data_IF_425270995592
#
_entry.id   IF_425270995592
#
_cell.length_a   1.000
_cell.length_b   1.000
_cell.length_c   1.000
_cell.angle_alpha   90.00
_cell.angle_beta   90.00
_cell.angle_gamma   90.00
#
_symmetry.space_group_name_H-M   'P 1'
#
loop_
_entity.id
_entity.type
_entity.pdbx_description
1 polymer ?
#
# COMPACT_ATOMS: atom_id res chain seq x y z
N UNK A 1 -12.44 10.23 -1.51
CA UNK A 1 -11.74 9.00 -1.90
C UNK A 1 -11.80 8.12 -0.74
N UNK A 2 -12.41 7.02 -0.77
CA UNK A 2 -12.27 5.81 0.61
C UNK A 2 -10.96 5.13 0.45
N UNK A 3 -10.15 4.78 1.55
CA UNK A 3 -9.15 3.74 1.54
C UNK A 3 -9.81 2.49 0.90
N UNK A 4 -9.28 1.74 0.11
CA UNK A 4 -10.20 0.66 -0.72
C UNK A 4 -10.09 -0.74 0.07
N UNK A 5 -8.88 -0.62 0.95
CA UNK A 5 -8.38 -1.93 1.30
C UNK A 5 -8.41 -1.98 3.15
N UNK A 6 -9.79 -3.03 2.70
CA UNK A 6 -9.59 -3.64 4.26
C UNK A 6 -9.06 -4.66 4.91
N UNK A 7 -8.85 -5.27 6.58
CA UNK A 7 -7.88 -5.71 7.25
C UNK A 7 -8.43 -7.21 6.58
N UNK A 8 -9.57 -7.29 6.78
CA UNK A 8 -10.19 -8.67 6.12
C UNK A 8 -9.83 -9.51 4.83
N UNK A 9 -10.12 -8.01 3.50
CA UNK A 9 -9.40 -8.24 1.82
C UNK A 9 -7.82 -8.93 2.10
N UNK A 10 -7.43 -8.61 3.08
CA UNK A 10 -5.81 -8.50 3.50
C UNK A 10 -5.48 -10.38 4.01
N UNK A 11 -5.93 -10.69 4.81
CA UNK A 11 -6.36 -11.88 5.65
C UNK A 11 -6.82 -13.14 4.74
N UNK A 12 -7.57 -12.85 3.77
CA UNK A 12 -7.91 -13.59 2.31
C UNK A 12 -6.71 -13.73 1.30
N UNK A 13 -5.84 -13.34 1.44
CA UNK A 13 -4.39 -13.06 0.33
C UNK A 13 -3.40 -14.03 1.23
N UNK A 14 -2.87 -14.88 0.55
CA UNK A 14 -1.12 -15.09 0.44
C UNK A 14 -0.29 -14.60 1.16
N UNK A 15 0.63 -15.13 2.04
CA UNK A 15 1.61 -14.09 2.07
C UNK A 15 2.59 -13.65 0.80
N UNK A 16 2.37 -14.13 -0.17
CA UNK A 16 3.19 -14.34 -1.38
C UNK A 16 2.65 -13.35 -1.86
N UNK A 17 0.94 -13.17 -1.91
CA UNK A 17 0.15 -12.13 -2.72
C UNK A 17 0.83 -10.44 -1.56
N UNK A 18 0.64 -10.98 -1.17
CA UNK A 18 0.94 -9.36 0.44
C UNK A 18 2.16 -8.61 0.18
N UNK A 19 3.09 -10.21 -0.07
CA UNK A 19 4.57 -9.49 -0.75
C UNK A 19 4.31 -8.73 -2.09
N UNK A 20 3.96 -8.72 -3.13
CA UNK A 20 3.66 -9.18 -4.44
C UNK A 20 2.93 -7.68 -4.08
N UNK A 21 1.61 -7.41 -3.43
CA UNK A 21 1.24 -5.98 -3.68
C UNK A 21 2.01 -4.88 -3.04
N UNK A 22 2.56 -5.26 -1.73
CA UNK A 22 3.46 -4.39 -0.84
C UNK A 22 4.37 -3.81 -2.15
N UNK A 23 4.88 -4.81 -2.92
CA UNK A 23 5.70 -4.06 -3.89
C UNK A 23 5.00 -3.23 -5.20
N UNK A 24 4.36 -4.02 -5.56
CA UNK A 24 3.12 -3.12 -6.51
C UNK A 24 2.89 -1.72 -5.65
N UNK A 25 2.68 -1.66 -4.98
CA UNK A 25 1.92 -0.53 -4.26
C UNK A 25 3.68 0.75 -4.17
N UNK A 26 4.86 0.48 -3.81
CA UNK A 26 6.14 1.12 -3.29
C UNK A 26 6.09 1.62 -4.89
N UNK A 27 5.85 0.66 -6.07
CA UNK A 27 5.97 1.38 -7.24
C UNK A 27 5.37 2.55 -7.63
N UNK A 28 3.83 2.09 -7.19
CA UNK A 28 2.94 3.22 -7.25
C UNK A 28 3.01 4.96 -6.18
N UNK A 29 3.92 4.69 -5.43
CA UNK A 29 3.78 5.63 -4.27
C UNK A 29 5.20 6.42 -4.71
N UNK A 30 5.90 5.83 -5.13
CA UNK A 30 7.21 6.67 -6.01
C UNK A 30 6.38 6.67 -7.35
N UNK A 31 6.05 6.64 -8.47
CA UNK A 31 5.71 7.42 -9.81
C UNK A 31 4.33 8.62 -8.79
N UNK A 32 3.56 8.81 -8.46
CA UNK A 32 2.67 9.46 -7.62
C UNK A 32 3.46 10.74 -7.03
N UNK A 33 4.77 10.30 -6.17
CA UNK A 33 5.82 11.44 -5.60
C UNK A 33 6.35 11.78 -6.81
N UNK A 34 6.78 11.40 -7.57
CA UNK A 34 7.54 11.88 -8.72
C UNK A 34 6.68 12.99 -9.44
N UNK A 35 5.03 12.75 -9.63
CA UNK A 35 4.28 13.59 -10.43
C UNK A 35 4.23 14.22 -9.78
N UNK A 36 3.47 14.10 -8.59
CA UNK A 36 2.99 15.06 -7.44
C UNK A 36 4.68 16.51 -7.23
N UNK A 37 5.78 16.06 -7.19
CA UNK A 37 6.73 16.99 -7.07
C UNK A 37 7.34 17.64 -8.24
N UNK A 38 6.69 17.08 -9.29
CA UNK A 38 6.70 17.61 -11.04
C UNK A 38 5.48 18.46 -11.18
N UNK A 39 4.53 18.66 -9.91
CA UNK A 39 3.55 19.48 -10.30
C UNK A 39 2.28 19.22 -11.52
N UNK A 40 2.66 17.29 -11.98
CA UNK A 40 1.28 17.22 -12.91
C UNK A 40 0.81 16.44 -11.89
N UNK A 41 0.29 16.05 -10.72
CA UNK A 41 -0.31 15.58 -9.87
C UNK A 41 -0.61 16.64 -8.58
N UNK A 42 -1.67 17.07 -8.17
CA UNK A 42 -2.20 18.16 -6.88
C UNK A 42 -2.94 16.88 -6.43
N UNK A 43 -3.62 15.84 -6.13
CA UNK A 43 -3.71 14.66 -5.22
C UNK A 43 -2.76 13.94 -4.48
N UNK A 44 -2.27 15.02 -2.95
CA UNK A 44 -2.01 14.67 -2.24
C UNK A 44 -2.74 13.62 -1.37
N UNK A 45 -4.06 13.52 -1.46
CA UNK A 45 -4.59 12.82 -0.54
C UNK A 45 -4.32 11.32 -0.75
N UNK A 46 -4.51 10.96 -2.41
CA UNK A 46 -4.42 9.72 -3.12
C UNK A 46 -2.97 8.75 -2.49
N UNK A 47 -1.56 9.82 -2.44
CA UNK A 47 -0.65 9.32 -1.87
C UNK A 47 -0.70 9.20 -0.28
N UNK A 48 -1.54 10.05 0.07
CA UNK A 48 -1.71 9.53 1.59
C UNK A 48 -2.51 8.30 1.91
N UNK A 49 -3.30 8.23 1.29
CA UNK A 49 -3.96 6.89 1.28
C UNK A 49 -2.96 5.48 1.15
N UNK A 50 -2.26 6.04 -0.41
CA UNK A 50 -1.70 5.12 -0.78
C UNK A 50 -0.20 4.01 0.18
N UNK A 51 -0.09 5.41 0.31
CA UNK A 51 1.24 5.05 1.54
C UNK A 51 0.58 3.96 3.08
N UNK A 52 -0.69 4.56 3.39
CA UNK A 52 -1.44 4.19 4.71
C UNK A 52 -1.40 2.62 4.10
N UNK A 53 -2.56 2.40 3.33
CA UNK A 53 -2.67 1.22 2.69
C UNK A 53 -1.42 0.20 2.57
N UNK A 54 -0.63 0.23 2.18
CA UNK A 54 0.79 -0.20 1.64
C UNK A 54 1.43 -0.60 3.44
N UNK A 55 1.58 0.81 4.37
CA UNK A 55 1.84 0.13 5.56
C UNK A 55 1.13 -0.88 6.38
N UNK A 56 -0.54 -0.57 5.96
CA UNK A 56 -0.97 -1.97 6.63
C UNK A 56 -0.49 -3.07 6.15
N UNK A 57 -0.11 -3.59 4.93
CA UNK A 57 -0.28 -4.55 4.37
C UNK A 57 1.25 -4.91 4.97
N UNK A 58 2.07 -4.31 5.36
CA UNK A 58 3.31 -4.50 5.56
C UNK A 58 3.03 -5.24 6.98
N UNK A 59 2.29 -3.88 7.88
CA UNK A 59 1.70 -4.70 9.50
C UNK A 59 1.30 -6.64 9.36
N UNK A 60 0.50 -6.44 8.86
CA UNK A 60 0.04 -7.78 8.34
C UNK A 60 1.14 -8.85 8.06
N UNK A 61 2.14 -8.59 6.93
CA UNK A 61 3.01 -9.57 6.56
C UNK A 61 4.09 -9.91 7.92
N UNK A 62 4.45 -8.41 8.68
CA UNK A 62 4.98 -8.78 9.89
C UNK A 62 4.46 -9.41 11.28
N UNK A 63 2.60 -9.47 11.28
CA UNK A 63 1.90 -9.81 11.84
C UNK A 63 2.01 -11.47 11.48
N UNK A 64 2.08 -11.85 10.66
CA UNK A 64 2.34 -13.18 10.02
C UNK A 64 3.74 -13.90 10.35
N UNK A 65 5.06 -13.09 10.03
CA UNK A 65 6.02 -13.68 10.27
C UNK A 65 6.48 -13.79 11.76
N UNK A 66 5.49 -13.01 12.76
CA UNK A 66 5.86 -13.37 14.27
C UNK A 66 5.01 -14.33 14.59
N UNK A 67 3.87 -14.82 13.88
CA UNK A 67 2.97 -16.21 14.47
C UNK A 67 3.55 -17.65 13.66
N UNK A 68 4.61 -17.32 12.75
CA UNK A 68 5.09 -19.02 11.91
C UNK A 68 6.31 -19.03 12.84
#
# INVERSE_FOLDING_TARGET
>A
MKSEMTKTDMIKKSTVDLLRLSEEMKVKVADLTMKISSKREKNFSKLKYLKRDRARVLGELSERNNNE
#
